data_IF_463700968442
#
_entry.id   IF_463700968442
#
_cell.length_a   1.000
_cell.length_b   1.000
_cell.length_c   1.000
_cell.angle_alpha   90.00
_cell.angle_beta   90.00
_cell.angle_gamma   90.00
#
_symmetry.space_group_name_H-M   'P 1'
#
loop_
_entity.id
_entity.type
_entity.pdbx_description
1 polymer ?
#
# COMPACT_ATOMS: atom_id res chain seq x y z
N UNK A 1 -34.62 16.84 16.49
CA UNK A 1 -33.72 16.78 16.48
C UNK A 1 -33.01 15.70 16.99
N UNK A 2 -32.87 14.76 15.35
CA UNK A 2 -31.66 13.72 16.21
C UNK A 2 -30.88 13.92 14.28
N UNK A 3 -29.73 14.27 14.36
CA UNK A 3 -28.74 14.81 13.54
C UNK A 3 -27.96 13.36 13.23
N UNK A 4 -28.41 12.40 12.25
CA UNK A 4 -27.68 11.03 12.27
C UNK A 4 -26.26 11.31 11.60
N UNK A 5 -25.43 11.56 12.46
CA UNK A 5 -24.05 11.61 11.77
C UNK A 5 -23.76 10.35 10.73
N UNK A 6 -23.11 11.02 9.02
CA UNK A 6 -22.79 10.36 7.83
C UNK A 6 -21.35 9.75 8.39
N UNK A 7 -21.31 8.88 9.29
CA UNK A 7 -20.16 7.93 9.13
C UNK A 7 -19.73 7.56 7.40
N UNK A 8 -18.78 8.50 6.89
CA UNK A 8 -18.65 8.13 5.91
C UNK A 8 -16.87 6.48 5.73
N UNK A 9 -17.41 5.76 5.89
CA UNK A 9 -16.63 4.90 6.02
C UNK A 9 -15.83 4.61 4.59
N UNK A 10 -14.81 5.18 4.59
CA UNK A 10 -14.42 5.39 3.27
C UNK A 10 -13.66 3.94 2.50
N UNK A 11 -14.10 3.70 1.72
CA UNK A 11 -14.21 2.54 0.65
C UNK A 11 -12.81 2.40 0.28
N UNK A 12 -12.40 0.82 0.90
CA UNK A 12 -10.58 0.92 0.70
C UNK A 12 -10.59 1.37 -0.18
N UNK A 13 -9.18 2.68 -0.38
CA UNK A 13 -8.73 3.18 -1.37
C UNK A 13 -7.90 2.40 -2.63
N UNK A 14 -7.71 1.23 -2.02
CA UNK A 14 -6.63 0.35 -3.29
C UNK A 14 -7.23 -0.22 -4.29
N UNK A 15 -8.46 -0.61 -3.82
CA UNK A 15 -8.65 -1.83 -4.30
C UNK A 15 -10.64 -0.89 -4.60
N UNK A 16 -10.74 0.38 -4.20
CA UNK A 16 -12.27 0.95 -4.47
C UNK A 16 -12.27 1.29 -6.38
N UNK A 17 -13.77 1.58 -6.15
CA UNK A 17 -14.34 2.12 -7.19
C UNK A 17 -15.47 1.11 -7.78
N UNK A 18 -15.84 0.23 -7.60
CA UNK A 18 -17.21 -0.59 -8.16
C UNK A 18 -18.11 -0.62 -6.99
N UNK A 19 -17.86 -0.05 -5.90
CA UNK A 19 -19.19 -0.43 -4.67
C UNK A 19 -19.32 1.19 -4.33
N UNK A 20 -20.34 1.22 -3.96
CA UNK A 20 -20.93 3.00 -3.51
C UNK A 20 -20.22 3.26 -1.88
N UNK A 21 -19.99 2.40 -1.09
CA UNK A 21 -19.58 2.11 0.26
C UNK A 21 -18.97 1.57 0.53
N UNK A 22 -17.66 1.50 1.54
CA UNK A 22 -16.92 0.35 1.82
C UNK A 22 -17.27 -0.71 2.62
N UNK A 23 -16.37 -1.73 2.46
CA UNK A 23 -16.86 -3.22 3.42
C UNK A 23 -16.98 -2.80 4.67
N UNK A 24 -17.93 -3.83 4.96
CA UNK A 24 -18.18 -3.70 6.56
C UNK A 24 -17.12 -4.01 7.30
N UNK A 25 -16.90 -3.92 8.59
CA UNK A 25 -15.38 -3.22 9.37
C UNK A 25 -15.14 -4.82 9.97
N UNK A 26 -16.23 -6.54 9.80
CA UNK A 26 -16.40 -7.42 9.74
C UNK A 26 -15.50 -8.04 8.83
N UNK A 27 -16.07 -7.51 7.72
CA UNK A 27 -15.38 -7.79 6.21
C UNK A 27 -13.69 -7.24 6.14
N UNK A 28 -13.43 -6.50 6.37
CA UNK A 28 -11.93 -5.91 6.94
C UNK A 28 -11.30 -6.33 7.42
N UNK A 29 -11.57 -6.78 8.80
CA UNK A 29 -10.83 -7.63 9.74
C UNK A 29 -10.65 -9.26 9.12
N UNK A 30 -11.32 -9.45 8.08
CA UNK A 30 -11.37 -10.86 8.04
C UNK A 30 -10.09 -10.90 6.30
N UNK A 31 -9.94 -9.92 6.10
CA UNK A 31 -9.40 -10.09 5.01
C UNK A 31 -8.12 -9.53 5.18
N UNK A 32 -7.97 -8.40 6.24
CA UNK A 32 -6.68 -8.04 6.68
C UNK A 32 -5.60 -9.19 6.87
N UNK A 33 -4.47 -9.52 6.27
CA UNK A 33 -3.40 -10.32 6.09
C UNK A 33 -2.23 -10.46 6.72
N UNK A 34 -2.25 -8.44 7.16
CA UNK A 34 -0.80 -8.08 7.94
C UNK A 34 -0.15 -8.73 9.17
N UNK A 35 -1.07 -9.05 9.81
CA UNK A 35 -0.24 -9.74 10.87
C UNK A 35 0.31 -11.44 10.50
N UNK A 36 0.38 -11.31 9.42
CA UNK A 36 1.00 -12.87 8.95
C UNK A 36 2.16 -12.30 8.26
N UNK A 37 1.30 -11.67 6.76
CA UNK A 37 2.27 -11.41 5.73
C UNK A 37 3.38 -10.05 5.96
N UNK A 38 3.73 -9.18 7.14
CA UNK A 38 4.78 -8.25 7.19
C UNK A 38 5.97 -9.12 7.33
N UNK A 39 5.96 -10.50 7.49
CA UNK A 39 7.18 -11.17 7.45
C UNK A 39 7.93 -11.33 6.20
N UNK A 40 7.04 -10.61 4.78
CA UNK A 40 7.24 -10.91 3.89
C UNK A 40 7.60 -9.01 2.96
N UNK A 41 7.97 -7.98 4.22
CA UNK A 41 7.77 -7.10 3.56
C UNK A 41 9.53 -6.51 2.88
N UNK A 42 10.55 -8.03 3.32
CA UNK A 42 11.70 -7.27 2.06
C UNK A 42 11.96 -8.20 1.16
N UNK A 43 11.27 -9.10 0.72
CA UNK A 43 10.78 -9.77 -0.42
C UNK A 43 9.82 -8.41 -1.35
N UNK A 44 8.68 -7.93 -0.94
CA UNK A 44 7.79 -7.34 -1.64
C UNK A 44 8.90 -6.05 -2.17
N UNK A 45 9.31 -5.35 -0.44
CA UNK A 45 10.24 -4.35 -1.17
C UNK A 45 11.78 -4.24 -1.95
N UNK A 46 12.01 -5.99 -2.73
CA UNK A 46 13.21 -6.18 -3.51
C UNK A 46 12.31 -6.37 -4.50
N UNK A 47 11.10 -7.02 -5.03
CA UNK A 47 10.59 -7.27 -6.05
C UNK A 47 9.59 -5.63 -6.20
N UNK A 48 9.85 -4.56 -5.97
CA UNK A 48 8.99 -2.91 -5.72
C UNK A 48 10.22 -2.42 -6.12
N UNK A 49 11.53 -2.67 -6.11
CA UNK A 49 12.50 -1.95 -6.93
C UNK A 49 12.93 -2.40 -8.32
N UNK A 50 12.50 -3.66 -8.21
CA UNK A 50 12.98 -4.76 -9.27
C UNK A 50 11.73 -3.93 -10.73
N UNK A 51 10.33 -3.65 -9.95
CA UNK A 51 9.26 -3.30 -10.93
C UNK A 51 9.58 -1.67 -11.09
N UNK A 52 10.24 -0.76 -10.55
CA UNK A 52 10.72 0.53 -10.62
C UNK A 52 11.51 0.58 -11.63
N UNK A 53 12.73 -0.51 -11.41
CA UNK A 53 13.69 -0.12 -12.57
C UNK A 53 13.11 -0.74 -13.82
N UNK A 54 12.52 -1.91 -13.86
CA UNK A 54 11.79 -2.09 -14.89
C UNK A 54 10.83 -1.16 -15.82
N UNK A 55 9.94 0.07 -14.59
CA UNK A 55 9.43 0.52 -15.47
C UNK A 55 9.76 1.71 -16.08
N UNK A 56 11.08 2.17 -15.61
CA UNK A 56 12.04 3.39 -16.27
C UNK A 56 12.06 2.54 -17.37
N UNK A 57 13.04 1.24 -17.51
CA UNK A 57 13.63 1.02 -18.49
C UNK A 57 12.48 1.17 -19.76
N UNK A 58 10.97 1.14 -19.23
CA UNK A 58 9.61 0.60 -20.70
C UNK A 58 9.61 2.40 -20.64
N UNK A 59 10.43 3.26 -20.03
CA UNK A 59 9.63 4.69 -20.31
C UNK A 59 8.91 4.58 -19.76
N UNK A 60 7.91 3.76 -18.78
CA UNK A 60 6.71 4.71 -18.29
C UNK A 60 6.98 5.84 -17.02
N UNK A 61 8.23 5.55 -16.25
CA UNK A 61 9.03 6.64 -15.22
C UNK A 61 9.60 6.84 -15.70
N UNK A 62 10.17 8.21 -15.08
CA UNK A 62 11.89 8.81 -15.37
C UNK A 62 12.84 7.95 -14.52
N UNK A 63 14.01 8.12 -15.20
CA UNK A 63 14.90 7.15 -14.02
C UNK A 63 15.32 7.72 -12.84
N UNK A 64 15.21 9.24 -12.53
CA UNK A 64 15.13 10.23 -11.33
C UNK A 64 14.10 9.63 -10.79
N UNK A 65 12.77 8.99 -11.23
CA UNK A 65 11.66 8.89 -10.43
C UNK A 65 11.85 7.56 -9.68
N UNK A 66 12.77 7.01 -10.58
CA UNK A 66 12.82 5.50 -10.24
C UNK A 66 14.08 5.24 -9.12
N UNK A 67 14.99 6.13 -9.08
CA UNK A 67 15.95 6.69 -8.34
C UNK A 67 15.43 6.93 -6.95
N UNK A 68 13.95 7.58 -6.84
CA UNK A 68 13.56 8.48 -5.71
C UNK A 68 12.89 6.84 -5.29
N UNK A 69 12.04 6.08 -6.14
CA UNK A 69 11.77 5.35 -5.34
C UNK A 69 12.52 4.12 -4.39
N UNK A 70 13.44 4.07 -5.38
CA UNK A 70 14.66 2.77 -4.79
C UNK A 70 15.02 3.31 -3.88
N UNK A 71 15.31 4.51 -3.41
CA UNK A 71 15.78 5.25 -1.96
C UNK A 71 14.44 5.40 -1.17
N UNK A 72 13.56 5.30 -1.21
CA UNK A 72 12.21 5.69 -0.63
C UNK A 72 11.70 4.13 0.21
N UNK A 73 12.37 2.95 -0.65
CA UNK A 73 11.75 1.74 -0.22
C UNK A 73 13.01 1.13 0.49
N UNK A 74 14.22 1.48 0.12
CA UNK A 74 15.07 1.11 1.53
C UNK A 74 14.98 1.75 2.40
N UNK A 75 14.11 3.11 2.43
CA UNK A 75 14.40 3.93 3.69
C UNK A 75 12.76 2.72 4.58
N UNK A 76 11.65 2.59 3.82
CA UNK A 76 11.06 1.99 3.86
C UNK A 76 11.46 0.35 5.29
N UNK A 77 12.10 -0.36 4.31
CA UNK A 77 13.07 -1.55 4.89
C UNK A 77 13.34 -1.11 6.36
N UNK A 78 14.21 -0.20 6.41
CA UNK A 78 14.92 0.13 7.28
C UNK A 78 14.27 0.86 8.29
N UNK A 79 12.63 1.22 8.27
CA UNK A 79 11.73 1.29 9.42
C UNK A 79 11.50 0.22 9.78
N UNK A 80 10.71 -0.47 9.08
CA UNK A 80 10.21 -1.90 9.21
C UNK A 80 11.41 -2.72 9.70
N UNK A 81 12.38 -2.89 9.91
CA UNK A 81 13.46 -3.74 10.09
C UNK A 81 13.56 -3.06 11.69
N UNK A 82 13.62 -1.68 11.43
CA UNK A 82 13.39 -0.93 13.26
C UNK A 82 12.53 -1.21 13.92
N UNK A 83 11.43 -1.71 13.36
CA UNK A 83 9.88 -1.97 14.43
C UNK A 83 9.62 -0.58 14.24
N UNK A 84 9.23 0.59 13.14
CA UNK A 84 8.87 1.68 13.29
C UNK A 84 7.63 1.30 12.25
#
# INVERSE_FOLDING_TARGET
>A
MTETSKDNAKANTMWGGRFAAGPDAIMEAINASIGFDQRMAKQDIEGSRAHAAMLAAAGIITDTDAAAIREGLLTVLSEIEGGK
#
